data_IF_453851286951
#
_entry.id   IF_453851286951
#
_cell.length_a   1.000
_cell.length_b   1.000
_cell.length_c   1.000
_cell.angle_alpha   90.00
_cell.angle_beta   90.00
_cell.angle_gamma   90.00
#
_symmetry.space_group_name_H-M   'P 1'
#
loop_
_entity.id
_entity.type
_entity.pdbx_description
1 polymer ?
#
# COMPACT_ATOMS: atom_id res chain seq x y z
N UNK A 1 11.64 26.45 11.99
CA UNK A 1 11.16 24.99 11.65
C UNK A 1 9.55 25.35 11.24
N UNK A 2 9.69 24.43 10.21
CA UNK A 2 8.00 24.68 9.38
C UNK A 2 7.78 23.10 9.62
N UNK A 3 5.79 23.54 10.24
CA UNK A 3 5.44 22.58 10.39
C UNK A 3 4.00 22.87 9.27
N UNK A 4 4.06 21.10 8.48
CA UNK A 4 2.50 20.97 7.92
C UNK A 4 1.70 19.74 8.35
N UNK A 5 0.81 20.09 8.27
CA UNK A 5 0.04 19.13 8.66
C UNK A 5 -1.06 17.93 7.35
N UNK A 6 -0.40 17.05 6.68
CA UNK A 6 -1.25 16.63 6.10
C UNK A 6 -2.74 15.64 6.07
N UNK A 7 -2.89 15.42 4.70
CA UNK A 7 -4.56 14.59 4.60
C UNK A 7 -4.50 13.86 5.41
N UNK A 8 -3.29 12.80 5.40
CA UNK A 8 -3.57 11.59 6.17
C UNK A 8 -3.28 11.66 7.64
N UNK A 9 -3.31 12.70 7.86
CA UNK A 9 -3.31 12.78 9.65
C UNK A 9 -2.04 13.27 10.59
N UNK A 10 -0.94 12.81 9.74
CA UNK A 10 0.66 13.24 10.07
C UNK A 10 0.78 14.41 9.77
N UNK A 11 1.46 14.71 11.04
CA UNK A 11 2.76 16.51 10.75
C UNK A 11 3.82 16.15 10.23
N UNK A 12 4.28 16.66 9.54
CA UNK A 12 5.60 16.84 8.79
C UNK A 12 6.48 17.99 9.56
N UNK A 13 7.68 17.58 10.75
CA UNK A 13 8.14 18.97 10.77
C UNK A 13 9.16 19.13 10.01
N UNK A 14 10.14 20.17 9.19
CA UNK A 14 10.83 20.60 8.23
C UNK A 14 11.48 21.43 9.69
N UNK A 15 13.37 21.24 10.01
CA UNK A 15 14.04 21.74 10.39
C UNK A 15 15.05 22.31 9.26
N UNK A 16 15.34 23.66 9.10
CA UNK A 16 16.54 24.52 8.05
C UNK A 16 16.90 25.26 8.89
N UNK A 17 18.49 24.64 8.53
CA UNK A 17 19.65 24.80 9.24
C UNK A 17 20.07 26.05 8.42
N UNK A 18 20.83 26.96 9.12
CA UNK A 18 21.74 28.33 8.18
C UNK A 18 22.86 27.59 7.76
N UNK A 19 23.03 27.58 6.32
CA UNK A 19 24.28 27.31 5.53
C UNK A 19 25.96 27.64 6.09
N UNK A 20 25.43 28.67 6.92
CA UNK A 20 26.92 29.53 7.26
C UNK A 20 27.00 29.20 8.60
N UNK A 21 26.28 28.51 9.03
CA UNK A 21 26.54 28.02 10.61
C UNK A 21 26.85 26.34 10.85
N UNK A 22 26.42 25.96 9.61
CA UNK A 22 26.45 24.41 9.04
C UNK A 22 27.84 24.52 8.57
N UNK A 23 28.18 25.56 7.80
CA UNK A 23 29.98 25.17 7.34
C UNK A 23 30.95 25.50 7.98
N UNK A 24 30.60 25.87 10.10
CA UNK A 24 31.36 25.87 10.69
C UNK A 24 31.39 25.27 11.70
N UNK A 25 30.62 24.13 11.70
CA UNK A 25 30.16 23.15 12.66
C UNK A 25 31.10 22.11 12.87
N UNK A 26 31.69 22.03 13.87
CA UNK A 26 33.10 21.20 14.08
C UNK A 26 32.55 19.70 13.51
N UNK A 27 31.13 19.52 13.87
CA UNK A 27 30.57 17.86 13.45
C UNK A 27 29.42 17.83 12.07
N UNK A 28 30.50 18.78 11.19
CA UNK A 28 29.81 18.66 9.81
C UNK A 28 30.16 17.48 8.91
N UNK A 29 31.50 17.13 9.34
CA UNK A 29 31.78 15.59 8.59
C UNK A 29 31.46 14.22 9.31
N UNK A 30 29.95 14.54 10.36
CA UNK A 30 29.83 13.52 11.06
C UNK A 30 28.00 13.42 10.73
N UNK A 31 27.56 14.99 10.14
CA UNK A 31 26.13 15.52 10.13
C UNK A 31 25.67 14.80 9.01
N UNK A 32 24.39 14.35 8.89
CA UNK A 32 23.43 13.84 7.42
C UNK A 32 23.27 15.29 6.68
N UNK A 33 23.03 16.48 7.53
CA UNK A 33 22.48 17.30 7.10
C UNK A 33 23.85 18.60 6.63
N UNK A 34 24.71 18.30 6.90
CA UNK A 34 25.89 19.08 7.54
C UNK A 34 26.83 18.48 6.28
N UNK A 35 26.71 17.23 6.10
CA UNK A 35 27.19 15.97 4.38
C UNK A 35 26.81 16.44 3.13
N UNK A 36 25.37 16.88 3.34
CA UNK A 36 24.50 16.82 2.30
C UNK A 36 25.52 18.32 1.48
N UNK A 37 24.91 18.39 -0.17
CA UNK A 37 25.02 19.61 -0.87
C UNK A 37 24.10 20.22 -1.41
N UNK A 38 22.60 20.03 -0.69
CA UNK A 38 21.45 20.34 -1.20
C UNK A 38 21.21 21.92 -0.85
N UNK A 39 20.88 22.82 -1.97
CA UNK A 39 20.50 24.33 -1.64
C UNK A 39 19.93 24.72 -0.54
N UNK A 40 19.16 24.03 0.60
CA UNK A 40 18.43 24.53 1.73
C UNK A 40 19.25 22.67 2.35
N UNK A 41 19.47 23.39 3.57
CA UNK A 41 20.32 22.26 4.57
C UNK A 41 18.72 22.43 5.13
N UNK A 42 17.76 21.12 5.16
CA UNK A 42 16.92 20.58 5.91
C UNK A 42 16.89 19.21 6.85
N UNK A 43 15.98 19.38 7.48
CA UNK A 43 16.11 17.40 7.86
C UNK A 43 14.32 17.64 8.02
N UNK A 44 13.56 16.40 8.03
CA UNK A 44 12.06 16.17 8.17
C UNK A 44 11.94 15.29 8.70
N UNK A 45 10.99 15.63 9.71
CA UNK A 45 10.58 14.12 10.57
C UNK A 45 9.24 14.40 10.43
N UNK A 46 8.71 13.22 10.01
CA UNK A 46 7.48 12.92 10.32
C UNK A 46 6.80 12.04 11.68
N UNK A 47 5.61 13.37 12.23
CA UNK A 47 5.26 13.01 13.28
C UNK A 47 4.08 11.95 13.06
N UNK A 48 3.92 10.95 13.22
CA UNK A 48 2.96 9.74 13.17
C UNK A 48 1.65 10.00 13.85
N UNK A 49 0.02 10.15 12.92
CA UNK A 49 -0.53 10.46 14.18
C UNK A 49 -1.20 8.96 14.81
N UNK A 50 -2.25 8.95 15.99
CA UNK A 50 -2.54 7.96 16.93
C UNK A 50 -3.05 7.16 15.70
N UNK A 51 -4.20 7.10 14.86
CA UNK A 51 -4.64 6.45 14.04
C UNK A 51 -3.48 5.40 12.95
N UNK A 52 -2.68 6.50 12.85
CA UNK A 52 -1.73 5.75 12.29
C UNK A 52 -0.53 4.99 13.14
N UNK A 53 -0.01 5.19 14.39
CA UNK A 53 0.67 4.35 14.89
C UNK A 53 -0.65 3.20 15.37
N UNK A 54 -1.97 2.99 15.35
CA UNK A 54 -3.17 2.08 15.84
C UNK A 54 -2.27 1.12 14.61
N UNK A 55 -2.88 1.65 13.15
CA UNK A 55 -3.12 1.10 12.00
C UNK A 55 -1.25 0.41 12.20
N UNK A 56 -0.40 0.49 12.58
CA UNK A 56 1.10 -0.39 12.38
C UNK A 56 0.90 -1.15 13.43
N UNK A 57 0.85 -0.59 14.69
CA UNK A 57 0.46 -2.16 15.71
C UNK A 57 -0.36 -3.73 15.44
N UNK A 58 -1.58 -2.40 14.58
CA UNK A 58 -2.36 -3.85 13.97
C UNK A 58 -2.02 -4.82 12.81
N UNK A 59 -0.99 -4.01 11.83
CA UNK A 59 -0.08 -4.80 10.96
C UNK A 59 0.88 -5.64 11.50
N UNK A 60 0.99 -4.95 12.96
CA UNK A 60 2.51 -5.91 13.00
C UNK A 60 1.96 -7.49 14.02
N UNK A 61 0.79 -6.98 14.56
CA UNK A 61 0.06 -8.31 15.12
C UNK A 61 0.14 -9.86 14.21
N UNK A 62 0.44 -10.84 15.02
CA UNK A 62 0.68 -12.35 14.49
C UNK A 62 -0.95 -12.56 14.28
N UNK A 63 -2.20 -12.24 14.04
CA UNK A 63 -3.16 -12.54 13.22
C UNK A 63 -3.27 -11.36 11.54
N UNK A 64 -3.07 -10.26 11.86
CA UNK A 64 -2.78 -9.73 10.74
C UNK A 64 -1.75 -10.32 9.39
N UNK A 65 -0.89 -10.65 10.36
CA UNK A 65 0.48 -11.71 9.45
C UNK A 65 0.06 -12.51 8.85
N UNK A 66 -0.26 -13.56 9.63
CA UNK A 66 -1.36 -14.74 9.12
C UNK A 66 -2.25 -14.34 7.98
N UNK A 67 -3.32 -13.55 8.52
CA UNK A 67 -4.13 -13.12 7.47
C UNK A 67 -3.40 -12.30 5.71
N UNK A 68 -2.35 -11.45 6.33
CA UNK A 68 -1.23 -11.03 4.98
C UNK A 68 -0.95 -12.62 4.07
N UNK A 69 -0.65 -13.50 4.55
CA UNK A 69 -0.17 -14.72 4.36
C UNK A 69 -0.73 -15.48 2.79
N UNK A 70 -2.11 -15.40 3.34
CA UNK A 70 -3.17 -15.90 2.89
C UNK A 70 -3.62 -15.61 1.27
N UNK A 71 -3.29 -13.60 1.30
CA UNK A 71 -3.69 -12.89 0.48
C UNK A 71 -3.36 -13.30 -0.69
N UNK A 72 -2.26 -13.86 -1.00
CA UNK A 72 -1.74 -14.46 -2.90
C UNK A 72 -2.67 -15.23 -2.72
N UNK A 73 -3.41 -16.27 -2.34
CA UNK A 73 -4.66 -16.67 -3.20
C UNK A 73 -5.40 -16.07 -3.73
N UNK A 74 -6.20 -14.70 -2.95
CA UNK A 74 -7.02 -14.20 -3.20
C UNK A 74 -6.18 -13.12 -4.80
N UNK A 75 -5.67 -12.44 -4.77
CA UNK A 75 -4.97 -12.38 -6.36
C UNK A 75 -4.40 -12.79 -7.30
N UNK A 76 -4.30 -14.00 -7.05
CA UNK A 76 -4.33 -15.20 -8.15
C UNK A 76 -5.41 -15.32 -9.04
N UNK A 77 -6.70 -15.20 -7.56
CA UNK A 77 -8.38 -16.01 -8.26
C UNK A 77 -8.23 -14.62 -9.28
N UNK A 78 -8.31 -13.26 -8.48
CA UNK A 78 -8.77 -11.90 -9.19
C UNK A 78 -7.59 -11.79 -10.45
N UNK A 79 -6.73 -12.27 -10.17
CA UNK A 79 -5.68 -12.56 -11.82
C UNK A 79 -6.80 -13.50 -12.87
N UNK A 80 -7.08 -14.85 -12.56
CA UNK A 80 -7.85 -16.01 -13.30
C UNK A 80 -8.97 -14.89 -13.75
N UNK A 81 -9.39 -14.23 -13.08
CA UNK A 81 -11.11 -13.71 -13.48
C UNK A 81 -10.76 -12.53 -14.32
N UNK A 82 -9.96 -11.55 -13.74
CA UNK A 82 -9.23 -10.39 -14.85
C UNK A 82 -8.81 -11.00 -16.43
N UNK A 83 -7.65 -11.62 -16.36
CA UNK A 83 -7.29 -12.07 -17.89
C UNK A 83 -7.75 -13.40 -18.33
N UNK A 84 -8.25 -14.19 -17.80
CA UNK A 84 -9.15 -15.73 -18.30
C UNK A 84 -10.31 -15.39 -18.31
N UNK A 85 -10.87 -15.26 -17.41
CA UNK A 85 -12.59 -14.86 -17.86
C UNK A 85 -12.82 -13.51 -18.42
N UNK A 86 -12.15 -12.51 -18.97
CA UNK A 86 -12.44 -11.64 -19.40
C UNK A 86 -12.84 -10.01 -18.51
N UNK A 87 -12.68 -9.88 -17.40
CA UNK A 87 -12.82 -9.18 -16.57
C UNK A 87 -12.39 -7.87 -16.93
N UNK A 88 -10.96 -8.38 -17.84
CA UNK A 88 -9.96 -6.90 -17.70
C UNK A 88 -10.79 -6.12 -18.59
N UNK A 89 -11.80 -6.64 -19.43
CA UNK A 89 -12.44 -5.31 -20.35
C UNK A 89 -14.22 -5.10 -19.63
N UNK A 90 -14.65 -3.98 -19.46
CA UNK A 90 -16.29 -4.13 -19.44
C UNK A 90 -16.49 -4.37 -20.70
N UNK A 91 -18.08 -5.22 -20.20
CA UNK A 91 -18.77 -5.20 -21.69
C UNK A 91 -19.73 -4.68 -21.97
N UNK A 92 -20.16 -3.27 -20.95
CA UNK A 92 -21.00 -2.51 -20.90
C UNK A 92 -20.78 -1.17 -19.88
N UNK A 93 -21.36 -0.17 -20.62
CA UNK A 93 -20.95 1.36 -19.80
C UNK A 93 -21.87 0.85 -18.16
N UNK A 94 -21.67 1.58 -17.10
CA UNK A 94 -22.42 1.96 -15.74
C UNK A 94 -22.11 1.09 -14.92
N UNK A 95 -22.39 1.28 -13.92
CA UNK A 95 -21.92 0.33 -12.41
C UNK A 95 -22.65 -0.53 -12.51
N UNK A 96 -24.05 -0.82 -12.76
CA UNK A 96 -25.03 -1.80 -12.93
C UNK A 96 -24.00 -3.21 -13.40
N UNK A 97 -24.20 -2.69 -14.98
CA UNK A 97 -23.28 -3.65 -15.69
C UNK A 97 -22.62 -4.05 -15.44
N UNK A 98 -21.43 -3.43 -14.56
CA UNK A 98 -20.06 -3.96 -14.43
C UNK A 98 -20.46 -5.10 -12.88
N UNK A 99 -21.43 -4.54 -12.50
CA UNK A 99 -21.91 -5.68 -11.22
C UNK A 99 -22.09 -6.75 -11.68
N UNK A 100 -23.20 -6.67 -12.73
CA UNK A 100 -23.67 -8.46 -13.24
C UNK A 100 -22.13 -9.20 -13.74
N UNK A 101 -21.53 -8.16 -14.94
CA UNK A 101 -20.46 -8.87 -15.22
C UNK A 101 -19.23 -9.38 -14.27
N UNK A 102 -19.31 -8.85 -13.14
CA UNK A 102 -18.78 -9.45 -12.02
C UNK A 102 -19.14 -10.62 -11.57
N UNK A 103 -20.69 -10.65 -10.91
CA UNK A 103 -21.23 -11.65 -10.78
C UNK A 103 -21.24 -12.58 -11.47
N UNK A 104 -21.56 -12.58 -12.92
CA UNK A 104 -21.47 -14.00 -13.84
C UNK A 104 -20.44 -14.92 -13.90
N UNK A 105 -18.98 -13.85 -14.27
CA UNK A 105 -18.06 -14.15 -13.87
C UNK A 105 -17.01 -14.86 -13.05
N UNK A 106 -18.08 -14.58 -11.66
CA UNK A 106 -17.50 -15.01 -10.54
C UNK A 106 -18.08 -16.66 -10.39
N UNK A 107 -19.53 -16.25 -11.21
CA UNK A 107 -20.81 -17.71 -10.80
C UNK A 107 -19.79 -19.00 -12.10
N UNK A 108 -19.17 -18.36 -13.11
CA UNK A 108 -18.66 -19.41 -13.71
C UNK A 108 -17.46 -19.66 -13.56
N UNK A 109 -16.47 -19.05 -12.56
CA UNK A 109 -15.25 -19.63 -12.63
C UNK A 109 -15.50 -20.41 -10.92
N UNK A 110 -16.57 -20.02 -10.53
CA UNK A 110 -16.39 -20.82 -8.99
C UNK A 110 -17.05 -21.98 -9.68
N UNK A 111 -18.28 -22.45 -10.33
CA UNK A 111 -18.44 -23.48 -11.10
C UNK A 111 -17.45 -24.42 -11.59
N UNK A 112 -16.32 -24.13 -12.96
CA UNK A 112 -15.66 -24.55 -13.18
C UNK A 112 -14.88 -25.14 -12.72
N UNK A 113 -14.42 -24.49 -11.09
CA UNK A 113 -13.97 -25.34 -9.36
C UNK A 113 -14.80 -26.75 -9.39
N UNK A 114 -15.76 -26.50 -9.21
CA UNK A 114 -16.51 -27.67 -8.44
C UNK A 114 -16.60 -28.53 -9.11
N UNK A 115 -16.78 -28.64 -10.77
CA UNK A 115 -16.36 -29.56 -11.77
C UNK A 115 -15.53 -30.46 -11.55
N UNK A 116 -14.61 -29.21 -11.66
CA UNK A 116 -13.16 -29.98 -11.38
C UNK A 116 -12.64 -30.94 -9.95
N UNK A 117 -13.06 -30.19 -9.02
CA UNK A 117 -12.91 -30.67 -7.50
C UNK A 117 -14.03 -32.33 -8.08
N UNK A 118 -14.86 -32.63 -8.52
CA UNK A 118 -15.83 -33.04 -8.74
C UNK A 118 -14.87 -34.59 -9.17
N UNK A 119 -14.36 -34.26 -10.76
CA UNK A 119 -13.62 -34.97 -11.60
C UNK A 119 -12.35 -35.92 -10.80
N UNK A 120 -11.80 -34.71 -9.66
CA UNK A 120 -10.36 -35.42 -8.93
C UNK A 120 -10.55 -36.24 -8.05
N UNK A 121 -12.00 -36.25 -6.80
CA UNK A 121 -12.63 -36.71 -6.77
C UNK A 121 -13.27 -38.19 -7.17
N UNK A 122 -13.48 -38.21 -8.16
CA UNK A 122 -13.63 -39.84 -8.85
C UNK A 122 -12.93 -40.06 -9.78
N UNK A 123 -11.47 -39.65 -9.68
CA UNK A 123 -10.39 -40.45 -10.06
C UNK A 123 -9.61 -40.83 -8.89
#
# INVERSE_FOLDING_TARGET
>A
MERRSAKNGNTYLRYIFSKVKCRKCPQRENCYVGKSNAKVRSYSMTQVSEKNLERLKFEESDYFQERIKIRHRIEEKNGELKEAHGLRKADSRGLFAMHLQMYFTAFTANIKRIVRLKELAMA
#
